data_IF_037733537690
#
_entry.id   IF_037733537690
#
_cell.length_a   1.000
_cell.length_b   1.000
_cell.length_c   1.000
_cell.angle_alpha   90.00
_cell.angle_beta   90.00
_cell.angle_gamma   90.00
#
_symmetry.space_group_name_H-M   'P 1'
#
loop_
_entity.id
_entity.type
_entity.pdbx_description
1 polymer ?
#
# COMPACT_ATOMS: atom_id res chain seq x y z
N UNK A 1 -23.92 9.63 -25.04
CA UNK A 1 -24.62 9.21 -23.41
C UNK A 1 -23.10 8.60 -23.22
N UNK A 2 -22.66 9.12 -22.03
CA UNK A 2 -21.37 8.48 -21.29
C UNK A 2 -20.94 7.20 -21.06
N UNK A 3 -20.52 6.48 -21.32
CA UNK A 3 -20.48 4.62 -20.28
C UNK A 3 -19.12 5.39 -20.06
N UNK A 4 -19.33 5.57 -18.50
CA UNK A 4 -18.56 5.70 -17.36
C UNK A 4 -17.39 4.30 -17.39
N UNK A 5 -16.37 4.09 -17.69
CA UNK A 5 -15.46 2.71 -17.95
C UNK A 5 -14.75 2.77 -16.30
N UNK A 6 -15.96 2.46 -15.34
CA UNK A 6 -15.11 1.60 -14.31
C UNK A 6 -14.09 1.09 -14.48
N UNK A 7 -13.07 1.64 -14.41
CA UNK A 7 -12.02 0.53 -14.00
C UNK A 7 -11.71 -0.31 -13.09
N UNK A 8 -12.11 -1.58 -13.54
CA UNK A 8 -12.03 -3.03 -12.53
C UNK A 8 -10.99 -2.89 -11.56
N UNK A 9 -11.13 -2.75 -10.46
CA UNK A 9 -9.67 -2.61 -9.56
C UNK A 9 -9.55 -4.89 -9.57
N UNK A 10 -8.33 -4.88 -10.46
CA UNK A 10 -8.31 -6.05 -10.38
C UNK A 10 -8.50 -7.16 -8.58
N UNK A 11 -8.46 -8.08 -8.57
CA UNK A 11 -9.17 -9.08 -7.99
C UNK A 11 -7.42 -9.55 -7.05
N UNK A 12 -7.65 -10.01 -5.91
CA UNK A 12 -6.26 -11.02 -5.68
C UNK A 12 -6.12 -12.40 -6.03
N UNK A 13 -6.83 -12.70 -6.74
CA UNK A 13 -7.03 -13.62 -6.95
C UNK A 13 -6.85 -13.78 -8.50
N UNK A 14 -6.82 -12.50 -9.26
CA UNK A 14 -6.46 -12.12 -11.07
C UNK A 14 -4.77 -11.98 -11.55
N UNK A 15 -4.33 -11.53 -10.06
CA UNK A 15 -2.87 -11.38 -10.02
C UNK A 15 -2.55 -12.30 -9.78
N UNK A 16 -2.96 -13.71 -8.18
CA UNK A 16 -2.47 -14.66 -8.30
C UNK A 16 -2.53 -15.61 -9.93
N UNK A 17 -3.27 -15.40 -10.46
CA UNK A 17 -3.18 -16.40 -11.47
C UNK A 17 -2.23 -16.20 -13.07
N UNK A 18 -1.94 -14.79 -12.87
CA UNK A 18 -0.76 -14.09 -13.84
C UNK A 18 0.48 -15.04 -13.36
N UNK A 19 0.46 -15.15 -12.01
CA UNK A 19 1.99 -15.55 -11.51
C UNK A 19 2.12 -16.85 -11.19
N UNK A 20 1.27 -17.72 -10.83
CA UNK A 20 1.61 -19.57 -11.23
C UNK A 20 1.86 -19.92 -12.27
N UNK A 21 1.37 -19.08 -13.24
CA UNK A 21 1.48 -19.21 -14.70
C UNK A 21 3.08 -18.93 -14.88
N UNK A 22 3.90 -18.27 -14.19
CA UNK A 22 5.24 -17.95 -14.25
C UNK A 22 6.23 -18.54 -13.33
N UNK A 23 7.85 -18.62 -13.87
CA UNK A 23 8.41 -19.21 -13.63
C UNK A 23 9.50 -18.97 -12.50
N UNK A 24 10.63 -20.15 -11.96
CA UNK A 24 11.17 -19.82 -10.90
C UNK A 24 11.55 -18.60 -9.99
N UNK A 25 11.79 -17.47 -10.68
CA UNK A 25 12.20 -16.24 -10.22
C UNK A 25 11.27 -15.43 -10.11
N UNK A 26 9.65 -15.72 -10.41
CA UNK A 26 8.57 -15.06 -9.91
C UNK A 26 8.44 -15.48 -8.43
N UNK A 27 8.25 -16.60 -8.02
CA UNK A 27 8.26 -17.09 -6.85
C UNK A 27 9.29 -16.67 -6.19
N UNK A 28 10.51 -16.70 -6.48
CA UNK A 28 11.17 -15.78 -5.49
C UNK A 28 11.19 -14.32 -5.40
N UNK A 29 10.64 -13.39 -6.30
CA UNK A 29 10.14 -12.14 -6.27
C UNK A 29 9.19 -12.03 -5.07
N UNK A 30 7.88 -12.59 -5.16
CA UNK A 30 7.00 -13.02 -4.21
C UNK A 30 7.72 -13.15 -2.99
N UNK A 31 8.67 -14.08 -3.01
CA UNK A 31 9.04 -15.08 -1.25
C UNK A 31 9.58 -13.43 -0.69
N UNK A 32 10.31 -12.93 -1.37
CA UNK A 32 11.10 -11.51 -1.41
C UNK A 32 10.16 -10.76 -0.73
N UNK A 33 9.23 -10.13 -1.46
CA UNK A 33 7.85 -9.47 -1.17
C UNK A 33 7.06 -8.96 -0.15
N UNK A 34 6.91 -10.80 -0.15
CA UNK A 34 5.93 -11.05 0.99
C UNK A 34 6.61 -11.03 2.31
N UNK A 35 7.67 -11.61 2.14
CA UNK A 35 9.16 -11.51 3.43
C UNK A 35 9.18 -10.24 4.07
N UNK A 36 9.30 -8.92 2.65
CA UNK A 36 9.06 -7.20 2.86
C UNK A 36 7.79 -6.71 3.67
N UNK A 37 7.01 -7.02 3.03
CA UNK A 37 5.32 -6.97 3.49
C UNK A 37 5.77 -7.47 5.60
N UNK A 38 5.94 -9.00 5.70
CA UNK A 38 5.91 -9.07 6.85
C UNK A 38 6.90 -8.22 7.47
N UNK A 39 8.14 -7.99 7.87
CA UNK A 39 9.09 -7.19 8.58
C UNK A 39 8.32 -5.59 8.54
N UNK A 40 7.73 -5.02 7.99
CA UNK A 40 7.19 -3.86 8.16
C UNK A 40 5.46 -4.00 7.95
N UNK A 41 5.06 -4.81 8.79
CA UNK A 41 3.65 -5.14 9.12
C UNK A 41 3.50 -3.72 10.69
N UNK A 42 3.24 -2.25 9.84
CA UNK A 42 2.78 -1.61 11.36
C UNK A 42 1.68 -2.32 11.79
N UNK A 43 1.07 -2.61 12.63
CA UNK A 43 0.24 -3.54 13.37
C UNK A 43 0.10 -2.52 14.65
N UNK A 44 -1.00 -1.47 14.86
CA UNK A 44 -1.56 -1.22 15.94
C UNK A 44 -1.65 -2.13 16.98
N UNK A 45 -0.54 -1.99 18.37
CA UNK A 45 -0.92 -2.75 20.07
C UNK A 45 -1.92 -2.23 20.84
N UNK A 46 -3.27 -3.00 20.50
CA UNK A 46 -4.33 -1.90 21.17
C UNK A 46 -3.98 -2.30 22.34
N UNK A 47 -3.47 -3.07 22.91
CA UNK A 47 -2.90 -2.70 24.66
C UNK A 47 -2.40 -1.06 24.63
N UNK A 48 -1.15 -0.90 23.91
CA UNK A 48 -0.95 0.22 24.04
C UNK A 48 -1.17 1.83 22.94
N UNK A 49 -1.75 1.24 22.00
CA UNK A 49 -1.84 2.36 20.68
C UNK A 49 -3.27 2.54 20.37
N UNK A 50 -4.09 2.43 21.67
CA UNK A 50 -5.73 2.90 21.96
C UNK A 50 -5.92 4.12 22.53
N UNK A 51 -5.74 5.22 22.48
CA UNK A 51 -5.97 6.80 22.95
C UNK A 51 -7.22 7.58 22.63
N UNK A 52 -7.83 8.24 24.08
CA UNK A 52 -8.89 8.60 23.85
C UNK A 52 -8.81 9.98 23.03
N UNK A 53 -9.80 10.62 22.66
CA UNK A 53 -9.42 12.18 22.07
C UNK A 53 -9.69 13.18 23.51
N UNK A 54 -9.75 12.71 24.65
CA UNK A 54 -9.76 13.29 26.15
C UNK A 54 -8.15 13.88 26.42
N UNK A 55 -7.75 12.19 26.33
CA UNK A 55 -6.13 11.83 26.65
C UNK A 55 -5.30 12.66 25.62
N UNK A 56 -5.27 12.61 24.22
CA UNK A 56 -4.84 13.57 23.24
C UNK A 56 -4.82 14.91 23.92
N UNK A 57 -6.30 15.43 24.14
CA UNK A 57 -6.53 16.56 24.39
C UNK A 57 -5.77 16.97 25.69
N UNK A 58 -5.53 16.30 26.66
CA UNK A 58 -4.62 16.46 27.86
C UNK A 58 -3.32 16.63 27.65
N UNK A 59 -2.67 15.64 26.89
CA UNK A 59 -1.02 15.39 26.33
C UNK A 59 -0.95 15.11 24.95
N UNK A 60 -0.82 16.28 24.10
CA UNK A 60 -0.70 16.01 22.78
C UNK A 60 0.68 15.76 22.38
N UNK A 61 1.63 15.64 22.90
CA UNK A 61 3.50 15.84 23.05
C UNK A 61 3.38 14.16 23.71
N UNK A 62 2.59 13.71 24.30
CA UNK A 62 2.83 12.44 24.69
C UNK A 62 2.78 11.36 23.24
N UNK A 63 1.44 11.67 22.88
CA UNK A 63 1.06 11.14 21.69
C UNK A 63 1.90 11.18 20.48
N UNK A 64 1.99 11.97 20.20
CA UNK A 64 3.21 12.29 18.88
C UNK A 64 4.51 11.46 19.33
N UNK A 65 5.18 11.60 20.39
CA UNK A 65 6.40 11.04 20.79
C UNK A 65 6.28 9.75 20.90
N UNK A 66 5.05 8.60 21.31
CA UNK A 66 4.98 7.69 21.12
C UNK A 66 5.37 7.17 19.51
N UNK A 67 4.44 7.74 18.57
CA UNK A 67 3.59 7.45 17.37
C UNK A 67 5.24 7.25 16.67
N UNK A 68 6.19 8.77 16.59
CA UNK A 68 7.37 9.05 16.16
C UNK A 68 8.40 7.84 17.12
N UNK A 69 8.40 7.50 18.13
CA UNK A 69 9.23 6.68 18.76
C UNK A 69 9.18 5.09 18.53
N UNK A 70 8.12 4.75 18.28
CA UNK A 70 7.37 3.43 17.82
C UNK A 70 7.22 2.96 16.50
N UNK A 71 6.97 4.10 15.94
CA UNK A 71 6.54 3.69 14.34
C UNK A 71 5.20 3.31 14.23
N UNK A 72 4.33 2.67 15.35
CA UNK A 72 3.06 2.58 15.44
C UNK A 72 2.00 3.41 15.34
N UNK A 73 1.34 2.92 14.24
CA UNK A 73 -0.60 4.07 14.43
C UNK A 73 -1.14 3.61 15.58
N UNK A 74 -1.61 4.91 16.30
CA UNK A 74 -2.55 4.44 17.14
C UNK A 74 -3.46 5.14 16.89
N UNK A 75 -4.69 4.16 17.32
CA UNK A 75 -6.45 4.48 17.30
C UNK A 75 -6.46 5.42 17.82
N UNK A 76 -7.46 6.29 17.84
CA UNK A 76 -7.74 7.41 18.32
C UNK A 76 -9.53 7.07 18.71
N UNK A 77 -9.98 7.11 20.21
CA UNK A 77 -11.33 6.65 20.18
C UNK A 77 -12.10 7.94 20.61
N UNK A 78 -13.53 8.16 20.73
CA UNK A 78 -14.42 8.73 21.35
C UNK A 78 -15.57 8.23 21.65
N UNK A 79 -15.88 7.97 23.01
CA UNK A 79 -16.91 7.46 23.85
C UNK A 79 -16.61 5.92 23.72
N UNK A 80 -15.46 5.43 23.62
CA UNK A 80 -15.22 4.04 23.11
C UNK A 80 -15.27 3.77 21.81
N UNK A 81 -15.20 4.64 20.89
CA UNK A 81 -15.77 4.16 19.38
C UNK A 81 -14.10 4.74 18.98
N UNK A 82 -13.69 4.18 17.69
CA UNK A 82 -13.15 4.37 16.73
C UNK A 82 -13.04 5.66 16.37
N UNK A 83 -12.69 6.79 16.08
CA UNK A 83 -12.85 7.97 15.00
C UNK A 83 -11.36 8.68 14.10
N UNK A 84 -10.40 7.86 14.40
CA UNK A 84 -9.32 8.36 13.67
C UNK A 84 -7.94 7.79 14.16
N UNK A 85 -6.95 7.45 13.52
CA UNK A 85 -6.01 7.26 13.24
C UNK A 85 -4.19 8.28 13.34
N UNK A 86 -3.94 7.98 13.96
CA UNK A 86 -2.37 8.92 14.05
C UNK A 86 -1.11 8.23 13.98
N UNK A 87 -0.80 8.03 13.03
CA UNK A 87 0.63 7.57 12.66
C UNK A 87 2.10 9.11 12.25
N UNK A 88 3.08 8.49 12.04
CA UNK A 88 3.88 9.05 11.73
C UNK A 88 4.64 9.65 10.50
N UNK A 89 4.26 11.11 10.20
CA UNK A 89 4.41 11.54 8.82
C UNK A 89 5.43 10.73 8.00
N UNK A 90 6.45 10.36 8.05
CA UNK A 90 7.50 9.62 7.16
C UNK A 90 7.00 8.23 7.13
N UNK A 91 6.22 7.62 7.63
CA UNK A 91 5.70 6.35 7.06
C UNK A 91 4.74 6.25 6.81
N UNK A 92 3.73 7.41 7.14
CA UNK A 92 2.49 7.59 6.09
C UNK A 92 3.27 7.83 4.36
N UNK A 93 4.00 8.63 4.34
CA UNK A 93 4.51 8.93 2.88
C UNK A 93 5.08 8.01 2.05
N UNK A 94 5.65 7.12 3.03
CA UNK A 94 6.65 5.94 2.57
C UNK A 94 5.50 4.75 2.35
N UNK A 95 4.18 4.61 2.74
CA UNK A 95 3.09 3.70 2.71
C UNK A 95 2.20 4.15 1.33
N UNK A 96 2.21 5.45 1.66
CA UNK A 96 1.77 6.18 0.22
C UNK A 96 2.64 5.55 -0.96
N UNK A 97 3.49 6.12 -1.13
CA UNK A 97 4.70 5.25 -2.26
C UNK A 97 4.48 3.82 -2.67
N UNK A 98 4.89 3.11 -1.26
CA UNK A 98 4.96 1.40 -1.84
C UNK A 98 3.43 1.21 -2.21
N UNK A 99 2.40 1.78 -1.75
CA UNK A 99 0.98 1.81 -2.63
C UNK A 99 0.76 1.87 -3.69
N UNK A 100 1.29 3.32 -3.78
CA UNK A 100 1.04 3.73 -5.68
C UNK A 100 2.28 2.61 -6.29
N UNK A 101 3.31 2.64 -6.29
CA UNK A 101 3.99 1.26 -6.74
C UNK A 101 3.51 0.02 -7.17
N UNK A 102 2.95 -1.00 -5.83
CA UNK A 102 2.20 -1.95 -6.01
C UNK A 102 0.98 -1.89 -6.96
N UNK A 103 -0.04 -0.63 -6.43
CA UNK A 103 -0.71 -0.40 -7.97
C UNK A 103 -0.37 -0.37 -8.99
N UNK A 104 0.59 -0.11 -9.22
CA UNK A 104 1.59 0.34 -10.78
C UNK A 104 1.84 -1.09 -11.25
N UNK A 105 2.48 -1.74 -10.59
CA UNK A 105 2.93 -3.22 -10.83
C UNK A 105 1.88 -4.47 -10.71
N UNK A 106 0.34 -4.47 -10.27
CA UNK A 106 0.00 -4.78 -10.05
C UNK A 106 -1.22 -4.70 -11.95
N UNK A 107 -1.10 -3.22 -12.14
CA UNK A 107 -1.57 -2.49 -13.68
C UNK A 107 -0.79 -3.12 -14.50
N UNK A 108 0.39 -3.45 -14.24
CA UNK A 108 1.30 -3.34 -15.49
C UNK A 108 1.09 -5.32 -15.51
N UNK A 109 0.93 -5.94 -14.92
CA UNK A 109 0.73 -7.12 -14.52
C UNK A 109 -0.69 -7.51 -15.48
N UNK A 110 -2.16 -6.74 -15.28
CA UNK A 110 -2.78 -7.21 -15.75
C UNK A 110 -2.90 -6.38 -17.21
N UNK A 111 -2.02 -5.72 -17.53
CA UNK A 111 -1.90 -4.98 -19.20
C UNK A 111 -1.17 -6.33 -20.12
N UNK A 112 -0.23 -6.73 -19.24
CA UNK A 112 0.30 -8.23 -19.94
C UNK A 112 -0.56 -9.42 -20.03
N UNK A 113 -1.18 -9.57 -19.39
CA UNK A 113 -2.23 -10.78 -19.11
C UNK A 113 -3.57 -10.54 -20.36
N UNK A 114 -3.79 -8.85 -20.48
CA UNK A 114 -5.08 -9.10 -21.75
C UNK A 114 -4.13 -8.42 -22.67
N UNK A 115 -3.07 -8.80 -22.89
CA UNK A 115 -2.01 -8.27 -24.41
C UNK A 115 -2.00 -6.55 -24.51
N UNK A 116 -2.22 -5.71 -23.52
CA UNK A 116 -2.36 -4.58 -23.70
C UNK A 116 -0.64 -3.70 -23.70
N UNK A 117 0.20 -4.25 -24.55
CA UNK A 117 1.56 -4.45 -24.02
C UNK A 117 2.09 -3.19 -25.57
N UNK A 118 3.28 -2.88 -25.67
CA UNK A 118 3.72 -2.40 -26.87
C UNK A 118 5.19 -2.63 -26.67
N UNK A 119 5.64 -2.33 -27.90
CA UNK A 119 7.00 -2.95 -27.97
C UNK A 119 8.12 -1.86 -28.10
N UNK A 120 9.05 -2.20 -27.65
CA UNK A 120 10.17 -1.54 -26.96
C UNK A 120 10.04 -0.29 -28.49
N UNK A 121 10.58 -0.25 -29.14
CA UNK A 121 10.54 0.43 -30.70
C UNK A 121 9.41 1.23 -30.97
N UNK A 122 8.28 0.92 -30.65
CA UNK A 122 7.53 1.82 -30.80
C UNK A 122 6.70 2.56 -29.27
N UNK A 123 7.39 2.34 -28.06
CA UNK A 123 7.54 3.31 -27.74
C UNK A 123 8.55 4.14 -27.41
N UNK A 124 9.62 3.88 -27.94
CA UNK A 124 10.79 4.63 -28.13
C UNK A 124 10.51 6.43 -29.32
N UNK A 125 9.67 5.60 -29.97
CA UNK A 125 8.66 6.46 -31.18
C UNK A 125 7.95 7.41 -30.29
N UNK A 126 6.88 6.50 -29.60
CA UNK A 126 5.90 7.26 -28.99
C UNK A 126 6.26 8.68 -28.14
N UNK A 127 7.61 8.21 -27.02
CA UNK A 127 8.40 9.26 -26.41
C UNK A 127 9.65 10.37 -26.80
N UNK A 128 9.40 10.17 -28.05
CA UNK A 128 10.36 10.88 -28.77
C UNK A 128 11.73 11.13 -27.99
N UNK A 129 12.03 9.40 -27.34
CA UNK A 129 13.41 8.83 -26.89
C UNK A 129 14.33 8.23 -28.10
N UNK A 130 15.41 8.33 -27.96
CA UNK A 130 15.93 7.54 -29.04
C UNK A 130 16.97 6.59 -28.36
#
# INVERSE_FOLDING_TARGET
MNSSVWLSVPTLSDLLSIFVESNSTSKQVLKSGLKISKDEQMQTKFSEDVISLSDLKINPAKVINQVKDTHRPILLTSRGRGVAVVQNLDDYEKDQEERAFMKAVAQGLMDVKNGRVMELAEVKTKLAID
#
